data_IF_677756785046
#
_entry.id   IF_677756785046
#
_cell.length_a   1.000
_cell.length_b   1.000
_cell.length_c   1.000
_cell.angle_alpha   90.00
_cell.angle_beta   90.00
_cell.angle_gamma   90.00
#
_symmetry.space_group_name_H-M   'P 1'
#
loop_
_entity.id
_entity.type
_entity.pdbx_description
1 polymer ?
#
# COMPACT_ATOMS: atom_id res chain seq x y z
N UNK A 1 14.31 -13.34 -28.37
CA UNK A 1 14.53 -12.67 -27.36
C UNK A 1 13.94 -13.27 -26.46
N UNK A 2 14.13 -13.54 -25.36
CA UNK A 2 13.59 -14.09 -23.90
C UNK A 2 12.49 -12.99 -23.48
N UNK A 3 11.06 -12.65 -23.88
CA UNK A 3 10.10 -11.80 -23.47
C UNK A 3 10.28 -11.66 -22.26
N UNK A 4 10.78 -10.66 -21.38
CA UNK A 4 10.25 -10.56 -19.97
C UNK A 4 9.17 -11.00 -19.82
N UNK A 5 9.29 -11.32 -18.24
CA UNK A 5 7.76 -12.29 -17.75
C UNK A 5 6.89 -11.16 -17.00
N UNK A 6 7.95 -10.20 -16.50
CA UNK A 6 7.61 -8.86 -15.59
C UNK A 6 7.74 -7.58 -16.08
N UNK A 7 7.47 -6.62 -15.41
CA UNK A 7 7.97 -5.15 -15.93
C UNK A 7 7.74 -4.58 -14.37
N UNK A 8 8.93 -4.08 -14.23
CA UNK A 8 8.30 -2.72 -12.71
C UNK A 8 8.04 -2.01 -12.93
N UNK A 9 7.21 -1.65 -11.77
CA UNK A 9 6.46 -0.38 -12.03
C UNK A 9 7.07 0.74 -10.83
N UNK A 10 7.66 1.46 -10.79
CA UNK A 10 8.24 2.21 -9.23
C UNK A 10 7.97 3.67 -9.52
N UNK A 11 6.89 4.08 -8.37
CA UNK A 11 6.92 5.09 -8.22
C UNK A 11 7.43 6.17 -7.21
N UNK A 12 8.51 7.37 -7.58
CA UNK A 12 9.29 8.10 -6.48
C UNK A 12 8.39 9.52 -5.96
N UNK A 13 9.07 10.20 -5.19
CA UNK A 13 8.72 11.46 -4.74
C UNK A 13 9.57 11.84 -3.70
N UNK A 14 10.96 12.70 -4.21
CA UNK A 14 12.05 12.73 -3.31
C UNK A 14 12.48 11.51 -2.65
N UNK A 15 12.82 10.37 -3.11
CA UNK A 15 13.44 8.93 -2.90
C UNK A 15 15.18 8.69 -3.47
N UNK A 16 16.49 9.98 -3.27
CA UNK A 16 17.23 9.82 -3.40
C UNK A 16 17.97 8.76 -3.07
N UNK A 17 17.82 8.79 -1.74
CA UNK A 17 18.41 7.66 -0.20
C UNK A 17 18.08 6.63 -0.60
N UNK A 18 16.76 5.84 -1.16
CA UNK A 18 16.32 4.72 -0.91
C UNK A 18 16.72 3.99 -2.32
N UNK A 19 16.30 5.00 -3.36
CA UNK A 19 15.92 4.00 -5.06
C UNK A 19 17.10 3.79 -5.11
N UNK A 20 18.22 3.85 -5.00
CA UNK A 20 19.35 2.89 -5.79
C UNK A 20 19.37 1.43 -5.34
N UNK A 21 19.01 1.41 -4.21
CA UNK A 21 19.20 0.14 -3.69
C UNK A 21 18.03 -0.98 -3.98
N UNK A 22 16.66 -0.30 -4.32
CA UNK A 22 15.66 -0.72 -4.75
C UNK A 22 15.98 -0.91 -6.45
N UNK A 23 16.47 0.06 -7.26
CA UNK A 23 16.59 -0.43 -8.88
C UNK A 23 18.28 -1.52 -9.00
N UNK A 24 18.44 -1.67 -8.08
CA UNK A 24 19.76 -2.52 -7.95
C UNK A 24 19.44 -3.90 -8.23
N UNK A 25 18.56 -4.12 -7.06
CA UNK A 25 17.35 -5.32 -6.87
C UNK A 25 17.02 -5.48 -7.80
N UNK A 26 16.09 -4.22 -8.88
CA UNK A 26 15.27 -5.11 -9.91
C UNK A 26 16.20 -5.32 -10.98
N UNK A 27 17.25 -4.80 -11.24
CA UNK A 27 18.52 -5.27 -12.26
C UNK A 27 18.96 -6.54 -12.31
N UNK A 28 19.07 -6.90 -10.65
CA UNK A 28 19.73 -8.23 -10.49
C UNK A 28 18.32 -9.57 -10.66
N UNK A 29 17.15 -8.83 -10.70
CA UNK A 29 16.23 -9.70 -11.31
C UNK A 29 16.05 -9.95 -12.52
N UNK A 30 16.58 -8.84 -13.40
CA UNK A 30 17.04 -9.12 -15.26
C UNK A 30 15.38 -8.36 -15.43
N UNK A 31 14.76 -7.16 -14.80
CA UNK A 31 13.31 -6.97 -15.15
C UNK A 31 13.84 -5.30 -16.21
N UNK A 32 13.05 -5.22 -16.60
CA UNK A 32 12.38 -4.16 -17.70
C UNK A 32 11.86 -2.77 -16.31
N UNK A 33 12.20 -1.83 -16.16
CA UNK A 33 12.14 -1.31 -15.10
C UNK A 33 11.18 0.10 -15.64
N UNK A 34 9.25 0.65 -15.14
CA UNK A 34 9.54 1.66 -15.75
C UNK A 34 9.26 2.94 -14.28
N UNK A 35 10.51 3.95 -14.02
CA UNK A 35 10.04 4.79 -12.62
C UNK A 35 9.13 5.64 -13.07
N UNK A 36 8.70 6.22 -12.22
CA UNK A 36 7.46 7.42 -12.55
C UNK A 36 8.24 8.55 -11.37
N UNK A 37 8.57 9.25 -11.54
CA UNK A 37 9.25 10.78 -10.88
C UNK A 37 7.57 11.63 -10.46
N UNK A 38 7.23 11.67 -9.66
CA UNK A 38 5.72 12.46 -9.33
C UNK A 38 6.24 13.32 -8.67
N UNK A 39 6.94 14.03 -9.39
CA UNK A 39 7.25 15.74 -8.79
C UNK A 39 8.39 15.80 -7.20
N UNK A 40 9.21 14.49 -8.18
CA UNK A 40 10.97 15.51 -6.86
C UNK A 40 11.17 16.21 -7.36
N UNK A 41 11.64 16.79 -5.94
CA UNK A 41 12.53 18.29 -5.86
C UNK A 41 13.75 18.04 -5.28
N UNK A 42 14.03 17.25 -5.60
CA UNK A 42 15.75 15.96 -4.94
C UNK A 42 16.59 15.66 -5.65
N UNK A 43 17.34 15.20 -6.04
CA UNK A 43 18.32 14.79 -6.54
C UNK A 43 18.02 13.53 -7.32
N UNK A 44 17.18 12.48 -7.15
CA UNK A 44 16.49 11.35 -7.32
C UNK A 44 16.20 11.36 -8.76
N UNK A 45 15.61 11.88 -9.85
CA UNK A 45 15.49 12.03 -11.31
C UNK A 45 17.07 11.75 -11.69
N UNK A 46 17.50 12.98 -11.72
CA UNK A 46 19.66 12.51 -12.32
C UNK A 46 20.66 11.71 -11.80
N UNK A 47 19.96 11.65 -10.40
CA UNK A 47 20.79 10.02 -10.17
C UNK A 47 19.97 9.02 -10.70
N UNK A 48 19.32 8.59 -10.50
CA UNK A 48 18.59 7.48 -11.78
C UNK A 48 19.17 7.22 -12.99
N UNK A 49 19.08 8.44 -13.94
CA UNK A 49 19.23 8.76 -15.52
C UNK A 49 20.95 8.49 -14.85
N UNK A 50 21.93 8.64 -14.38
CA UNK A 50 23.14 8.51 -14.44
C UNK A 50 23.50 6.98 -14.23
N UNK A 51 23.03 6.33 -13.32
CA UNK A 51 23.66 5.35 -12.65
C UNK A 51 22.49 3.83 -13.00
N UNK A 52 21.37 4.52 -13.69
CA UNK A 52 20.41 3.25 -14.53
C UNK A 52 20.03 3.55 -15.37
N UNK A 53 20.88 3.92 -17.08
CA UNK A 53 20.51 4.40 -18.43
C UNK A 53 19.39 3.52 -18.84
N UNK A 54 19.07 2.72 -18.05
CA UNK A 54 18.13 1.69 -18.74
C UNK A 54 16.70 1.38 -18.53
N UNK A 55 16.59 2.29 -17.21
CA UNK A 55 15.33 2.42 -16.87
C UNK A 55 14.54 3.42 -17.26
N UNK A 56 13.65 3.40 -17.91
CA UNK A 56 12.51 4.26 -18.09
C UNK A 56 11.97 5.15 -17.22
N UNK A 57 12.55 6.73 -17.15
CA UNK A 57 12.26 7.44 -16.32
C UNK A 57 11.15 8.21 -17.08
N UNK A 58 9.55 8.41 -16.56
CA UNK A 58 8.47 9.41 -16.72
C UNK A 58 8.68 10.40 -15.33
N UNK A 59 9.11 11.23 -16.22
CA UNK A 59 8.88 12.63 -15.20
C UNK A 59 7.60 13.72 -15.26
N UNK A 60 6.50 13.65 -14.06
CA UNK A 60 5.41 14.04 -13.65
C UNK A 60 6.26 16.10 -13.31
N UNK A 61 5.00 16.86 -13.98
CA UNK A 61 5.11 18.17 -13.43
C UNK A 61 4.77 18.22 -11.65
N UNK A 62 3.86 17.56 -11.52
CA UNK A 62 2.88 17.79 -10.33
C UNK A 62 2.54 16.36 -9.28
N UNK A 63 2.88 16.27 -8.41
CA UNK A 63 2.26 15.12 -7.22
C UNK A 63 0.89 14.87 -7.70
N UNK A 64 0.74 13.81 -9.00
CA UNK A 64 -0.80 13.22 -8.72
C UNK A 64 -1.34 12.28 -7.83
N UNK A 65 -0.70 11.56 -6.80
CA UNK A 65 -1.19 10.73 -5.96
C UNK A 65 -0.69 9.62 -6.44
N UNK A 66 -0.08 8.61 -6.08
CA UNK A 66 0.74 7.05 -6.39
C UNK A 66 -0.60 6.16 -7.19
N UNK A 67 -1.60 6.06 -7.26
CA UNK A 67 -2.46 5.48 -7.93
C UNK A 67 -2.66 5.81 -9.56
N UNK A 68 -2.39 7.46 -9.79
CA UNK A 68 -2.64 7.78 -10.88
C UNK A 68 -0.72 7.97 -11.73
N UNK A 69 -0.02 7.85 -10.34
CA UNK A 69 1.08 7.71 -10.81
C UNK A 69 1.39 6.14 -11.40
N UNK A 70 1.37 5.15 -10.69
CA UNK A 70 1.41 3.83 -11.27
C UNK A 70 0.57 3.34 -12.32
N UNK A 71 -0.49 3.97 -12.85
CA UNK A 71 -1.07 3.61 -14.10
C UNK A 71 -0.77 4.07 -14.97
N UNK A 72 -0.08 5.72 -15.02
CA UNK A 72 0.71 5.61 -16.24
C UNK A 72 2.29 5.19 -16.54
N UNK A 73 2.96 4.97 -15.22
CA UNK A 73 3.77 3.74 -15.39
C UNK A 73 3.23 2.26 -16.43
N UNK A 74 2.12 1.62 -15.95
CA UNK A 74 1.91 0.44 -16.56
C UNK A 74 1.45 0.42 -17.70
N UNK A 75 1.00 2.39 -18.15
CA UNK A 75 0.14 2.30 -19.58
C UNK A 75 1.53 1.89 -20.76
N UNK A 76 0.70 0.89 -21.71
CA UNK A 76 1.57 0.09 -22.59
C UNK A 76 2.36 -1.04 -22.12
N UNK A 77 2.45 -1.13 -20.88
CA UNK A 77 3.33 -3.00 -20.55
C UNK A 77 2.45 -4.00 -21.10
N UNK A 78 3.29 -5.07 -21.87
CA UNK A 78 2.94 -5.85 -22.17
C UNK A 78 3.25 -7.37 -21.79
N UNK A 79 4.13 -7.44 -20.91
CA UNK A 79 4.80 -8.02 -19.72
C UNK A 79 3.69 -9.21 -19.43
N UNK A 80 3.61 -10.37 -19.40
CA UNK A 80 2.33 -11.09 -18.41
C UNK A 80 2.25 -10.27 -17.25
N UNK A 81 3.34 -9.67 -16.31
CA UNK A 81 3.12 -9.58 -15.13
C UNK A 81 3.30 -7.85 -14.93
N UNK A 82 2.92 -7.25 -14.38
CA UNK A 82 3.22 -6.02 -13.55
C UNK A 82 3.27 -6.03 -12.11
N UNK A 83 4.41 -5.80 -11.90
CA UNK A 83 4.98 -5.64 -11.00
C UNK A 83 5.47 -4.18 -9.88
N UNK A 84 4.53 -3.98 -8.84
CA UNK A 84 4.06 -2.69 -8.45
C UNK A 84 5.38 -2.66 -7.67
N UNK A 85 6.36 -1.81 -7.17
CA UNK A 85 7.20 -1.79 -6.22
C UNK A 85 7.47 -0.21 -5.76
N UNK A 86 7.56 -0.19 -4.40
CA UNK A 86 7.87 1.00 -3.89
C UNK A 86 9.32 1.44 -3.67
N UNK A 87 9.69 2.33 -3.95
CA UNK A 87 11.07 2.62 -4.40
C UNK A 87 11.81 2.87 -3.00
N UNK A 88 11.79 2.45 -1.78
CA UNK A 88 12.42 2.24 -0.35
C UNK A 88 11.84 0.86 -0.22
N UNK A 89 11.66 -0.36 -0.79
CA UNK A 89 11.46 -1.96 -1.19
C UNK A 89 12.74 -2.17 -1.89
N UNK A 90 13.43 -3.31 -1.36
CA UNK A 90 14.30 -4.04 -2.04
C UNK A 90 13.60 -5.42 -2.11
N UNK A 91 13.55 -6.17 -3.35
CA UNK A 91 13.57 -7.44 -3.70
C UNK A 91 14.82 -8.67 -3.55
N UNK A 92 14.43 -9.89 -2.65
CA UNK A 92 15.20 -10.39 -2.67
C UNK A 92 16.13 -11.54 -3.77
N UNK A 93 17.14 -11.99 -3.84
CA UNK A 93 17.34 -12.62 -5.42
C UNK A 93 16.22 -13.95 -5.21
N UNK A 94 15.41 -14.00 -6.96
CA UNK A 94 14.68 -14.96 -7.16
C UNK A 94 12.97 -14.93 -6.44
N UNK A 95 12.86 -13.76 -5.98
CA UNK A 95 11.84 -12.68 -5.30
C UNK A 95 10.80 -12.70 -6.34
N UNK A 96 10.97 -11.94 -7.52
CA UNK A 96 9.73 -12.14 -9.04
C UNK A 96 10.07 -12.90 -9.67
N UNK A 97 11.05 -14.07 -9.90
CA UNK A 97 11.02 -15.21 -10.82
C UNK A 97 9.84 -16.12 -9.58
N UNK A 98 10.02 -16.37 -8.78
CA UNK A 98 8.70 -16.95 -7.76
C UNK A 98 7.24 -16.55 -7.80
N UNK A 99 7.47 -15.39 -7.39
CA UNK A 99 5.85 -14.65 -7.87
C UNK A 99 5.67 -15.06 -9.52
N UNK A 100 6.40 -14.71 -10.13
CA UNK A 100 5.77 -14.96 -11.68
C UNK A 100 5.43 -16.78 -11.59
N UNK A 101 6.08 -17.52 -11.13
CA UNK A 101 6.14 -18.95 -11.26
C UNK A 101 4.75 -19.29 -10.26
N UNK A 102 4.70 -19.06 -9.40
CA UNK A 102 3.69 -18.87 -7.92
C UNK A 102 2.17 -18.65 -8.98
N UNK A 103 2.16 -17.25 -9.76
CA UNK A 103 0.90 -17.05 -10.84
C UNK A 103 0.86 -17.97 -11.74
N UNK A 104 1.73 -18.67 -12.68
CA UNK A 104 1.66 -19.20 -13.81
C UNK A 104 1.16 -20.63 -13.60
N UNK A 105 1.63 -21.22 -12.22
CA UNK A 105 0.59 -22.71 -11.68
C UNK A 105 -0.36 -22.44 -11.19
N UNK A 106 -0.92 -21.30 -10.96
CA UNK A 106 -2.11 -21.05 -10.80
C UNK A 106 -3.10 -19.96 -11.06
N UNK A 107 -3.37 -20.32 -12.19
CA UNK A 107 -4.53 -19.08 -13.34
C UNK A 107 -5.91 -18.75 -12.85
N UNK A 108 -6.36 -18.94 -11.57
CA UNK A 108 -7.21 -18.30 -10.30
C UNK A 108 -6.49 -17.10 -9.95
N UNK A 109 -5.26 -17.47 -9.52
CA UNK A 109 -4.54 -16.19 -8.98
C UNK A 109 -3.98 -15.25 -10.01
N UNK A 110 -4.68 -13.80 -9.29
CA UNK A 110 -4.37 -12.72 -10.09
C UNK A 110 -3.56 -11.74 -9.39
N UNK A 111 -3.04 -11.57 -8.24
CA UNK A 111 -2.38 -11.01 -7.67
C UNK A 111 -1.38 -11.76 -6.42
N UNK A 112 -0.13 -11.63 -6.42
CA UNK A 112 1.00 -12.24 -5.10
C UNK A 112 1.33 -11.16 -4.61
N UNK A 113 1.67 -11.38 -3.46
CA UNK A 113 3.32 -10.64 -2.45
C UNK A 113 3.79 -11.05 -2.05
N UNK A 114 4.91 -10.53 -1.82
CA UNK A 114 5.71 -11.85 -1.35
C UNK A 114 6.03 -11.49 0.76
N UNK A 115 6.48 -11.86 1.25
CA UNK A 115 6.71 -11.64 2.80
C UNK A 115 7.82 -10.09 2.84
N UNK A 116 7.07 -9.10 3.46
CA UNK A 116 7.74 -8.28 4.13
C UNK A 116 8.36 -8.15 5.42
N UNK A 117 9.59 -7.39 5.23
CA UNK A 117 10.37 -7.06 6.46
C UNK A 117 11.22 -6.03 6.34
N UNK A 118 11.20 -5.60 7.41
CA UNK A 118 11.85 -4.04 7.80
C UNK A 118 13.11 -4.68 7.31
N UNK A 119 14.28 -3.15 7.05
CA UNK A 119 15.43 -3.52 7.31
C UNK A 119 15.93 -4.57 8.33
N UNK A 120 15.69 -4.69 9.72
CA UNK A 120 16.35 -5.79 10.83
C UNK A 120 15.65 -6.95 10.93
N UNK A 121 15.17 -7.35 9.84
CA UNK A 121 14.48 -8.64 9.00
C UNK A 121 12.94 -8.91 9.94
N UNK A 122 12.50 -7.73 10.51
CA UNK A 122 11.35 -7.69 11.13
C UNK A 122 10.05 -7.84 10.37
N UNK A 123 9.11 -8.91 10.41
CA UNK A 123 8.07 -8.98 9.94
C UNK A 123 6.96 -8.01 9.78
N UNK A 124 6.85 -7.21 8.39
CA UNK A 124 5.25 -6.56 8.33
C UNK A 124 4.37 -7.48 8.12
N UNK A 125 3.16 -6.88 8.97
CA UNK A 125 2.15 -7.48 8.65
C UNK A 125 1.47 -6.92 7.21
N UNK A 126 1.45 -7.88 6.10
CA UNK A 126 0.73 -7.28 5.02
C UNK A 126 -0.02 -7.76 3.96
N UNK A 127 -0.15 -9.03 4.93
CA UNK A 127 -1.80 -9.86 4.34
C UNK A 127 -2.87 -9.37 5.65
N UNK A 128 -4.03 -9.28 5.06
CA UNK A 128 -5.24 -8.53 5.41
C UNK A 128 -6.57 -9.33 4.97
N UNK A 129 -7.60 -8.72 6.01
CA UNK A 129 -8.94 -9.27 5.65
C UNK A 129 -9.46 -7.42 5.03
N UNK A 130 -10.13 -7.45 4.34
CA UNK A 130 -11.66 -6.41 3.71
C UNK A 130 -11.60 -5.73 4.87
N UNK A 131 -11.47 -4.40 5.01
CA UNK A 131 -11.96 -3.33 6.51
C UNK A 131 -13.41 -3.48 6.62
N UNK A 132 -13.47 -3.56 7.97
CA UNK A 132 -14.96 -3.35 7.94
C UNK A 132 -14.96 -2.82 9.21
N UNK A 133 -16.11 -1.92 10.08
CA UNK A 133 -16.29 -1.82 11.05
C UNK A 133 -15.91 -2.10 12.50
N UNK A 134 -15.56 -3.62 11.98
CA UNK A 134 -14.97 -3.94 13.64
C UNK A 134 -13.58 -3.97 13.44
N UNK A 135 -13.13 -4.34 12.17
CA UNK A 135 -11.24 -3.95 11.81
C UNK A 135 -11.23 -2.14 12.45
N UNK A 136 -11.39 -1.69 11.81
CA UNK A 136 -11.35 0.40 11.75
C UNK A 136 -11.56 -0.41 13.75
N UNK A 137 -12.76 -0.37 14.40
CA UNK A 137 -12.37 -0.20 15.65
C UNK A 137 -11.79 -0.84 16.47
N UNK A 138 -11.19 -2.40 15.97
CA UNK A 138 -10.07 -2.95 16.66
C UNK A 138 -8.80 -2.15 16.48
N UNK A 139 -8.44 -1.65 15.16
CA UNK A 139 -7.25 -1.14 15.06
C UNK A 139 -7.24 0.18 15.50
N UNK A 140 -7.98 1.03 15.13
CA UNK A 140 -7.78 2.08 15.59
C UNK A 140 -7.84 2.42 17.44
N UNK A 141 -8.47 1.44 18.33
CA UNK A 141 -8.65 1.67 19.56
C UNK A 141 -8.00 0.55 20.34
N UNK A 142 -7.82 -0.76 19.48
CA UNK A 142 -7.33 -1.93 20.15
C UNK A 142 -5.74 -1.90 20.74
N UNK A 143 -5.34 -0.67 19.46
CA UNK A 143 -3.78 -0.85 19.99
C UNK A 143 -3.20 -0.69 21.27
N UNK A 144 -3.74 -0.36 22.39
CA UNK A 144 -2.63 -0.14 23.62
C UNK A 144 -4.44 -0.48 24.62
N UNK A 145 -5.09 -0.51 24.13
CA UNK A 145 -6.42 -0.53 25.33
C UNK A 145 -6.80 -1.91 25.44
N UNK A 146 -6.47 -2.69 24.38
CA UNK A 146 -7.14 -3.97 24.31
C UNK A 146 -5.66 -5.02 24.25
N UNK A 147 -5.96 -6.01 25.26
CA UNK A 147 -5.11 -6.97 25.51
C UNK A 147 -4.71 -7.77 23.94
N UNK A 148 -3.21 -8.08 24.06
CA UNK A 148 -3.23 -9.09 22.40
C UNK A 148 -4.31 -10.12 22.38
N UNK A 149 -4.38 -11.55 23.45
CA UNK A 149 -5.34 -11.85 23.54
C UNK A 149 -6.50 -11.87 23.46
N UNK A 150 -6.89 -10.32 24.11
CA UNK A 150 -8.66 -10.60 23.69
C UNK A 150 -8.76 -9.91 21.95
N UNK A 151 -7.51 -9.56 21.75
CA UNK A 151 -7.96 -8.68 20.11
C UNK A 151 -7.70 -10.45 19.39
N UNK A 152 -6.70 -11.23 19.90
CA UNK A 152 -6.92 -12.55 18.69
C UNK A 152 -8.21 -13.15 18.78
N UNK A 153 -8.70 -13.33 20.13
CA UNK A 153 -10.28 -13.86 20.51
C UNK A 153 -11.34 -12.50 19.16
N UNK A 154 -11.27 -12.08 19.50
CA UNK A 154 -12.40 -11.08 17.96
C UNK A 154 -12.06 -10.94 16.93
N UNK A 155 -10.82 -11.22 16.49
CA UNK A 155 -10.07 -10.81 15.23
C UNK A 155 -10.87 -12.24 14.49
N UNK A 156 -11.65 -13.03 14.74
CA UNK A 156 -12.34 -14.18 13.91
C UNK A 156 -11.10 -14.89 13.34
N UNK A 157 -11.57 -16.30 12.65
CA UNK A 157 -10.56 -17.21 12.61
C UNK A 157 -9.14 -16.72 10.48
N UNK A 158 -10.05 -16.20 10.08
CA UNK A 158 -9.59 -16.00 8.91
C UNK A 158 -8.32 -14.56 9.03
N UNK A 159 -8.36 -13.57 9.83
CA UNK A 159 -7.73 -12.77 10.26
C UNK A 159 -6.72 -12.99 11.21
N UNK A 160 -6.44 -14.29 11.91
CA UNK A 160 -5.71 -14.51 12.62
C UNK A 160 -4.82 -15.58 11.44
N UNK A 161 -5.58 -16.36 11.03
CA UNK A 161 -4.61 -17.45 9.31
C UNK A 161 -3.57 -15.79 8.70
N UNK A 162 -4.77 -14.63 8.40
CA UNK A 162 -3.45 -14.11 7.42
C UNK A 162 -2.50 -13.30 8.38
N UNK A 163 -2.73 -12.87 9.52
CA UNK A 163 -1.46 -12.23 10.83
C UNK A 163 -0.40 -14.11 10.83
N UNK A 164 -0.90 -14.96 11.50
CA UNK A 164 -0.34 -16.28 11.52
C UNK A 164 0.71 -16.60 10.19
N UNK A 165 -0.55 -16.33 8.94
CA UNK A 165 0.96 -16.55 8.01
C UNK A 165 2.10 -15.67 7.25
N UNK A 166 1.74 -14.39 7.90
CA UNK A 166 2.67 -13.42 7.77
C UNK A 166 4.25 -14.15 9.03
N UNK A 167 3.79 -14.38 9.93
CA UNK A 167 4.62 -14.17 10.62
C UNK A 167 5.66 -15.95 11.16
N UNK A 168 4.46 -16.51 11.24
CA UNK A 168 4.78 -18.23 10.52
C UNK A 168 4.46 -19.08 9.79
N UNK A 169 3.94 -18.14 8.38
CA UNK A 169 3.74 -19.27 7.24
C UNK A 169 4.98 -19.59 6.42
N UNK A 170 4.76 -20.31 5.94
CA UNK A 170 6.16 -21.33 5.02
C UNK A 170 5.26 -21.47 3.87
N UNK A 171 3.86 -21.43 3.63
CA UNK A 171 2.94 -22.03 2.22
C UNK A 171 2.66 -20.73 1.98
N UNK A 172 2.32 -20.63 0.72
CA UNK A 172 1.07 -19.48 -0.08
C UNK A 172 -0.30 -19.65 0.64
N UNK A 173 -0.53 -18.32 1.60
CA UNK A 173 -2.18 -18.27 1.71
C UNK A 173 -2.83 -17.62 0.72
N UNK A 174 -4.25 -17.85 0.61
CA UNK A 174 -5.19 -16.66 0.48
C UNK A 174 -5.49 -15.91 0.98
N UNK A 175 -5.62 -14.68 0.87
CA UNK A 175 -6.25 -13.41 1.32
C UNK A 175 -6.61 -12.57 1.14
N UNK A 176 -7.72 -11.52 1.37
CA UNK A 176 -8.18 -10.31 1.11
C UNK A 176 -7.60 -9.65 -0.11
N UNK A 177 -6.49 -8.70 0.85
CA UNK A 177 -5.63 -8.19 0.10
C UNK A 177 -4.22 -7.67 0.54
N UNK A 178 -3.50 -7.02 0.16
CA UNK A 178 -2.33 -7.31 -0.09
C UNK A 178 -1.23 -5.56 -0.07
N UNK A 179 -0.72 -5.44 1.38
CA UNK A 179 -0.34 -3.91 1.32
C UNK A 179 0.82 -4.02 0.03
N UNK A 180 0.79 -2.68 -0.71
CA UNK A 180 1.43 -2.08 -1.76
C UNK A 180 2.72 -2.20 -1.84
N UNK A 181 3.41 -2.65 -0.88
CA UNK A 181 4.82 -2.46 -1.16
C UNK A 181 5.53 -3.22 -2.03
N UNK A 182 5.16 -4.09 -2.45
CA UNK A 182 5.71 -5.00 -3.00
C UNK A 182 4.49 -6.08 -3.66
N UNK A 183 3.60 -5.83 -5.05
CA UNK A 183 2.84 -6.82 -5.79
C UNK A 183 2.83 -6.75 -6.89
N UNK A 184 3.12 -8.39 -7.24
CA UNK A 184 2.93 -8.80 -8.48
C UNK A 184 0.93 -9.09 -9.00
N UNK A 185 0.93 -8.21 -10.10
CA UNK A 185 -0.65 -8.30 -10.69
C UNK A 185 -0.37 -8.75 -12.26
N UNK A 186 -1.83 -9.79 -12.73
CA UNK A 186 -1.51 -10.66 -13.80
C UNK A 186 -1.96 -9.00 -14.79
N UNK A 187 -1.15 -9.13 -15.88
CA UNK A 187 -0.95 -7.67 -16.73
C UNK A 187 -2.92 -8.01 -17.78
N UNK A 188 -3.34 -8.36 -18.07
CA UNK A 188 -4.42 -8.85 -18.30
C UNK A 188 -5.63 -8.14 -17.32
N UNK A 189 -5.74 -8.49 -16.07
CA UNK A 189 -6.40 -8.67 -14.68
C UNK A 189 -6.22 -7.10 -14.58
N UNK A 190 -4.72 -6.65 -14.24
CA UNK A 190 -4.82 -5.21 -14.03
C UNK A 190 -5.59 -4.04 -14.75
N UNK A 191 -5.30 -4.42 -16.31
CA UNK A 191 -5.99 -3.69 -17.44
C UNK A 191 -7.46 -3.94 -17.74
N UNK A 192 -8.35 -5.47 -16.95
CA UNK A 192 -9.06 -5.65 -17.19
C UNK A 192 -10.35 -4.73 -15.94
N UNK A 193 -9.46 -4.21 -14.61
CA UNK A 193 -10.38 -3.55 -13.69
C UNK A 193 -10.05 -2.42 -14.02
N UNK A 194 -9.00 -1.76 -14.88
CA UNK A 194 -8.61 -0.24 -15.23
C UNK A 194 -7.59 0.39 -14.71
N UNK A 195 -6.40 -0.82 -13.68
CA UNK A 195 -5.60 -0.01 -13.19
C UNK A 195 -5.69 0.06 -11.98
N UNK A 196 -4.97 1.10 -11.12
CA UNK A 196 -5.39 1.55 -9.91
C UNK A 196 -6.55 2.34 -9.83
N UNK A 197 -7.22 2.62 -8.55
CA UNK A 197 -8.50 3.62 -8.63
C UNK A 197 -7.74 4.91 -8.36
N UNK A 198 -7.78 6.14 -9.46
CA UNK A 198 -7.35 7.66 -9.25
C UNK A 198 -8.23 7.95 -8.56
N UNK A 199 -8.93 7.97 -7.68
CA UNK A 199 -9.83 8.15 -6.67
C UNK A 199 -9.53 7.86 -5.16
N UNK A 200 -7.80 7.41 -5.18
CA UNK A 200 -6.97 7.45 -4.19
C UNK A 200 -5.69 8.43 -4.45
N UNK A 201 -5.54 9.04 -3.71
CA UNK A 201 -4.42 10.20 -3.87
C UNK A 201 -3.16 8.65 -3.13
N UNK A 202 -3.50 8.54 -2.30
CA UNK A 202 -2.89 7.43 -1.22
C UNK A 202 -3.65 6.82 0.08
N UNK A 203 -2.96 5.78 -0.27
CA UNK A 203 -2.98 4.78 0.61
C UNK A 203 -4.71 4.15 0.01
N UNK A 204 -5.21 2.88 0.46
CA UNK A 204 -6.94 2.15 -0.13
C UNK A 204 -6.52 1.60 -1.70
N UNK A 205 -5.75 2.33 -2.45
CA UNK A 205 -5.69 2.08 -3.99
C UNK A 205 -5.30 0.09 -3.88
N UNK A 206 -4.52 -0.20 -2.97
CA UNK A 206 -3.97 -1.73 -2.86
C UNK A 206 -5.10 -2.75 -2.19
N UNK A 207 -5.57 -2.06 -1.70
CA UNK A 207 -7.40 -2.68 -0.89
C UNK A 207 -8.55 -2.82 -1.80
N UNK A 208 -8.42 -1.60 -2.79
CA UNK A 208 -9.15 -1.72 -3.53
C UNK A 208 -8.99 -2.14 -5.20
N UNK A 209 -7.75 -2.28 -5.34
CA UNK A 209 -7.04 -3.57 -6.27
C UNK A 209 -7.98 -4.89 -5.80
N UNK A 210 -7.43 -5.05 -5.06
CA UNK A 210 -7.71 -6.62 -4.53
C UNK A 210 -9.04 -6.43 -4.29
N UNK A 211 -9.83 -5.79 -3.85
CA UNK A 211 -11.32 -5.99 -4.14
C UNK A 211 -11.78 -5.86 -5.10
N UNK A 212 -11.60 -5.29 -6.58
CA UNK A 212 -11.59 -5.33 -7.77
C UNK A 212 -11.20 -6.38 -8.44
N UNK A 213 -10.13 -7.56 -7.86
CA UNK A 213 -9.85 -8.49 -8.42
C UNK A 213 -10.82 -9.67 -8.21
N UNK A 214 -11.27 -9.89 -6.63
CA UNK A 214 -12.02 -10.59 -5.62
C UNK A 214 -13.63 -10.51 -6.62
N UNK A 215 -13.94 -9.47 -6.71
CA UNK A 215 -15.25 -9.34 -7.59
C UNK A 215 -15.00 -9.82 -8.98
N UNK A 216 -13.82 -10.14 -9.75
CA UNK A 216 -13.68 -10.55 -11.01
C UNK A 216 -13.15 -12.52 -11.10
N UNK A 217 -13.51 -12.97 -9.81
CA UNK A 217 -12.97 -14.37 -9.45
C UNK A 217 -11.52 -14.87 -9.24
N UNK A 218 -10.75 -13.23 -9.09
CA UNK A 218 -9.38 -13.72 -9.11
C UNK A 218 -8.91 -13.57 -7.40
N UNK A 219 -8.28 -14.93 -7.49
CA UNK A 219 -7.88 -15.07 -5.54
C UNK A 219 -6.11 -13.84 -5.73
N UNK A 220 -6.26 -13.32 -4.60
CA UNK A 220 -5.58 -12.83 -3.93
C UNK A 220 -4.34 -14.05 -3.21
N UNK A 221 -2.79 -14.14 -3.23
CA UNK A 221 -2.31 -15.09 -2.43
C UNK A 221 -0.59 -13.90 -1.95
N UNK A 222 -0.96 -14.56 -0.33
CA UNK A 222 0.41 -13.98 0.36
C UNK A 222 1.34 -15.05 0.05
N UNK A 223 2.59 -14.93 -0.66
CA UNK A 223 3.62 -15.97 -0.84
C UNK A 223 4.97 -15.95 0.12
N UNK A 224 5.09 -16.41 1.47
CA UNK A 224 5.85 -16.13 2.08
C UNK A 224 7.54 -17.42 2.29
N UNK A 225 7.39 -17.63 0.55
CA UNK A 225 8.35 -18.39 0.60
C UNK A 225 9.91 -17.38 0.19
N UNK A 226 9.68 -16.71 -0.27
CA UNK A 226 10.16 -15.11 -1.39
C UNK A 226 10.23 -13.88 -0.05
N UNK A 227 11.21 -12.85 -0.11
CA UNK A 227 11.40 -11.91 0.44
C UNK A 227 11.13 -10.64 -0.10
N UNK A 228 10.23 -8.90 0.68
CA UNK A 228 11.04 -7.92 -0.03
C UNK A 228 11.43 -7.52 1.33
N UNK A 229 12.58 -5.84 1.84
CA UNK A 229 12.94 -5.68 2.34
C UNK A 229 12.35 -4.02 2.34
N UNK A 230 11.75 -3.90 3.14
CA UNK A 230 10.51 -2.42 3.00
C UNK A 230 10.99 -1.23 3.97
N UNK A 231 11.83 -0.83 3.97
CA UNK A 231 12.44 0.20 4.80
C UNK A 231 11.55 0.96 5.26
N UNK A 232 10.45 1.69 4.51
CA UNK A 232 9.63 2.50 4.87
C UNK A 232 10.18 3.78 5.16
N UNK A 233 8.97 5.09 4.85
CA UNK A 233 9.18 6.45 5.18
C UNK A 233 9.65 6.84 3.84
N UNK A 234 9.99 6.63 2.73
CA UNK A 234 10.36 7.45 1.22
C UNK A 234 9.69 8.35 1.59
N UNK A 235 7.88 8.52 1.15
CA UNK A 235 7.34 9.47 0.82
C UNK A 235 7.08 10.88 1.97
N UNK A 236 6.89 10.28 3.11
CA UNK A 236 6.77 11.15 4.56
C UNK A 236 7.02 10.62 5.69
N UNK A 237 7.31 10.91 7.04
CA UNK A 237 7.16 10.55 8.22
C UNK A 237 6.09 11.37 8.91
N UNK A 238 5.73 12.39 7.92
CA UNK A 238 5.12 13.07 8.87
C UNK A 238 3.46 13.16 9.22
N UNK A 239 3.06 12.65 10.54
CA UNK A 239 1.44 12.54 11.08
C UNK A 239 0.88 13.74 10.42
N UNK A 240 1.06 14.99 9.91
CA UNK A 240 -0.16 16.12 9.35
C UNK A 240 -0.27 15.79 7.91
N UNK A 241 0.63 15.11 7.04
CA UNK A 241 0.66 14.01 6.03
C UNK A 241 0.13 13.01 5.72
N UNK A 242 0.30 12.03 6.54
CA UNK A 242 0.06 10.53 6.46
C UNK A 242 -1.57 10.51 6.34
N UNK A 243 -1.85 11.01 7.71
CA UNK A 243 -2.75 10.77 8.40
C UNK A 243 -4.25 11.47 7.66
N UNK A 244 -4.23 12.77 7.09
CA UNK A 244 -5.15 13.00 6.07
C UNK A 244 -5.08 12.37 5.35
N UNK A 245 -4.35 11.61 4.31
CA UNK A 245 -4.91 11.12 3.15
C UNK A 245 -5.38 9.53 3.42
N UNK A 246 -4.94 8.87 4.61
CA UNK A 246 -4.97 7.78 4.94
C UNK A 246 -6.85 7.64 5.23
N UNK A 247 -6.96 8.55 6.38
CA UNK A 247 -8.31 8.15 6.93
C UNK A 247 -9.44 9.28 5.50
N UNK A 248 -8.93 9.72 4.70
CA UNK A 248 -9.86 10.42 3.42
C UNK A 248 -10.46 9.29 2.42
N UNK A 249 -9.01 8.21 2.42
CA UNK A 249 -8.85 7.15 1.49
C UNK A 249 -9.62 6.24 1.98
N UNK A 250 -9.73 5.85 3.50
CA UNK A 250 -10.43 5.22 3.99
C UNK A 250 -11.98 5.32 4.06
N UNK A 251 -12.18 6.36 4.54
CA UNK A 251 -14.11 6.89 4.51
C UNK A 251 -14.18 7.10 2.77
N UNK A 252 -13.49 7.13 1.63
CA UNK A 252 -13.96 6.84 0.46
C UNK A 252 -14.81 5.36 0.33
N UNK A 253 -13.09 4.86 0.73
CA UNK A 253 -13.17 3.45 0.55
C UNK A 253 -15.45 2.46 0.70
N UNK A 254 -14.97 3.07 2.32
CA UNK A 254 -16.26 2.62 3.46
C UNK A 254 -17.41 3.74 2.70
N UNK A 255 -17.44 4.52 1.83
CA UNK A 255 -18.42 5.57 1.54
C UNK A 255 -18.80 4.48 -0.26
N UNK A 256 -18.17 3.49 -0.68
CA UNK A 256 -17.98 3.54 -1.73
C UNK A 256 -18.45 1.72 -1.68
N UNK A 257 -17.91 1.00 -1.03
CA UNK A 257 -18.09 -0.65 -0.62
C UNK A 257 -19.08 -0.66 0.83
N UNK A 258 -19.19 -0.06 1.34
CA UNK A 258 -19.78 -0.42 2.67
C UNK A 258 -20.71 0.56 3.52
N UNK A 259 -21.29 1.55 2.18
CA UNK A 259 -21.85 2.47 2.80
C UNK A 259 -22.98 2.13 4.08
N UNK A 260 -23.34 1.03 4.52
CA UNK A 260 -24.69 1.16 5.68
C UNK A 260 -23.33 0.80 6.62
N UNK A 261 -22.08 1.15 6.86
CA UNK A 261 -21.27 1.31 8.12
C UNK A 261 -20.78 2.55 7.91
N UNK A 262 -20.73 2.95 6.92
CA UNK A 262 -20.16 5.17 6.92
C UNK A 262 -20.23 5.49 7.89
N UNK A 263 -21.41 5.94 8.68
CA UNK A 263 -21.64 6.82 9.39
C UNK A 263 -21.47 6.14 10.88
N UNK A 264 -21.27 4.87 11.17
CA UNK A 264 -20.74 4.38 12.10
C UNK A 264 -18.80 4.37 12.12
N UNK A 265 -18.51 4.50 11.34
CA UNK A 265 -17.07 4.54 10.74
C UNK A 265 -16.55 6.01 10.91
N UNK A 266 -17.76 6.62 10.67
CA UNK A 266 -17.20 8.35 10.82
C UNK A 266 -17.18 9.13 12.12
N UNK A 267 -18.49 8.16 12.42
CA UNK A 267 -18.34 8.05 14.47
C UNK A 267 -16.78 8.02 15.36
N UNK A 268 -16.57 6.89 14.83
CA UNK A 268 -15.24 6.32 15.17
C UNK A 268 -14.06 7.40 14.89
N UNK A 269 -14.06 7.47 13.41
CA UNK A 269 -12.88 8.54 13.37
C UNK A 269 -12.73 9.86 14.10
N UNK A 270 -14.00 10.66 14.21
CA UNK A 270 -14.62 11.53 14.52
C UNK A 270 -13.91 11.46 16.13
N UNK A 271 -14.25 10.73 16.78
CA UNK A 271 -14.50 10.23 18.48
C UNK A 271 -12.41 10.04 18.18
N UNK A 272 -11.60 9.63 17.73
CA UNK A 272 -10.47 9.33 17.48
C UNK A 272 -9.63 10.17 17.26
N UNK A 273 -10.15 11.58 16.40
CA UNK A 273 -9.64 12.92 16.30
C UNK A 273 -9.63 13.66 17.62
N UNK A 274 -10.79 13.55 18.18
CA UNK A 274 -10.96 14.26 19.37
C UNK A 274 -10.14 14.21 20.36
N UNK A 275 -10.01 12.38 20.72
CA UNK A 275 -9.21 12.13 21.72
C UNK A 275 -7.94 12.33 21.21
N UNK A 276 -7.46 12.43 20.04
CA UNK A 276 -6.11 12.91 19.07
C UNK A 276 -5.86 14.65 19.78
N UNK A 277 -6.61 15.16 19.57
CA UNK A 277 -6.99 16.83 20.10
C UNK A 277 -6.46 16.58 21.07
N UNK A 278 -6.83 16.52 21.95
CA UNK A 278 -7.34 16.22 23.28
C UNK A 278 -5.62 16.02 23.91
N UNK A 279 -4.98 15.14 23.69
CA UNK A 279 -3.61 14.31 24.07
C UNK A 279 -2.48 15.48 23.19
N UNK A 280 -2.72 15.62 22.13
CA UNK A 280 -1.77 16.63 21.76
C UNK A 280 -1.89 18.49 22.44
N UNK A 281 -2.90 18.75 22.91
CA UNK A 281 -2.97 19.43 23.78
C UNK A 281 -2.38 19.22 25.31
N UNK A 282 -1.94 17.80 26.21
CA UNK A 282 -1.30 18.00 26.95
C UNK A 282 -0.27 17.91 26.47
N UNK A 283 0.45 17.15 25.56
CA UNK A 283 2.00 17.04 25.22
C UNK A 283 2.51 18.28 24.63
N UNK A 284 2.00 19.42 24.20
CA UNK A 284 2.15 20.62 23.86
C UNK A 284 3.24 21.33 25.02
N UNK A 285 2.57 21.62 26.04
CA UNK A 285 3.78 21.97 27.01
C UNK A 285 5.30 21.21 26.85
N UNK A 286 5.51 19.86 27.32
CA UNK A 286 6.32 18.91 27.22
C UNK A 286 7.09 19.12 25.47
N UNK A 287 6.45 19.25 24.74
CA UNK A 287 7.16 18.57 23.30
C UNK A 287 5.92 19.52 22.27
N UNK A 288 6.40 20.68 21.97
CA UNK A 288 5.62 21.81 21.02
C UNK A 288 5.68 21.41 19.79
N UNK A 289 6.53 21.09 19.06
CA UNK A 289 6.88 20.74 18.05
C UNK A 289 5.90 19.28 17.65
N UNK A 290 6.06 18.14 18.11
CA UNK A 290 5.40 17.50 17.80
C UNK A 290 4.14 17.31 18.35
N UNK A 291 3.46 18.24 19.71
CA UNK A 291 2.22 18.21 19.85
C UNK A 291 1.22 19.14 19.36
N UNK A 292 1.99 20.27 18.01
CA UNK A 292 1.44 21.09 17.30
C UNK A 292 1.03 20.53 15.76
N UNK A 293 2.40 19.00 15.45
CA UNK A 293 2.38 18.44 14.31
C UNK A 293 0.90 17.67 14.25
N UNK A 294 0.70 16.74 15.63
CA UNK A 294 -0.34 15.70 15.88
C UNK A 294 -1.65 17.20 16.05
N UNK A 295 -1.78 17.74 16.47
CA UNK A 295 -3.02 18.83 16.51
C UNK A 295 -3.28 19.08 15.33
N UNK A 296 -2.56 19.47 14.46
CA UNK A 296 -2.79 19.96 13.13
C UNK A 296 -3.05 18.84 12.55
N UNK A 297 -2.66 17.42 12.33
CA UNK A 297 -3.20 16.37 11.75
C UNK A 297 -3.99 15.82 12.14
N UNK A 298 -5.03 15.75 13.85
CA UNK A 298 -5.75 15.20 13.94
C UNK A 298 -6.79 15.99 13.67
N UNK A 299 -7.06 17.67 13.60
CA UNK A 299 -8.09 18.49 13.48
C UNK A 299 -8.17 18.30 11.79
N UNK A 300 -7.35 18.18 11.51
CA UNK A 300 -7.94 17.85 9.39
C UNK A 300 -8.39 16.70 9.58
N UNK A 301 -8.12 15.37 10.57
CA UNK A 301 -8.87 14.15 10.46
C UNK A 301 -10.48 14.28 10.56
N UNK A 302 -10.52 15.18 11.40
CA UNK A 302 -12.13 15.64 12.17
C UNK A 302 -12.66 16.19 10.90
N UNK A 303 -12.28 17.40 10.44
CA UNK A 303 -12.80 18.14 9.18
C UNK A 303 -12.84 16.76 8.30
N UNK A 304 -12.11 16.04 7.98
CA UNK A 304 -12.34 14.91 6.41
C UNK A 304 -13.68 14.29 7.33
N UNK A 305 -13.47 13.56 8.67
CA UNK A 305 -14.68 12.87 9.00
C UNK A 305 -15.99 13.62 8.87
N UNK A 306 -15.93 14.80 8.97
CA UNK A 306 -17.39 15.47 8.82
C UNK A 306 -17.16 16.16 7.48
N UNK A 307 -17.00 15.63 6.59
CA UNK A 307 -17.19 15.80 5.06
C UNK A 307 -18.05 14.92 4.39
N UNK A 308 -19.00 15.15 3.46
CA UNK A 308 -19.93 14.59 2.68
C UNK A 308 -18.68 14.25 1.70
N UNK A 309 -18.65 12.70 1.23
CA UNK A 309 -18.10 12.15 0.54
C UNK A 309 -19.49 11.94 -0.81
N UNK A 310 -18.80 12.63 -2.42
CA UNK A 310 -20.35 12.64 -2.97
C UNK A 310 -19.74 10.97 -3.51
N UNK A 311 -20.99 10.43 -3.06
CA UNK A 311 -21.06 9.04 -4.11
C UNK A 311 -20.95 8.99 -5.54
N UNK A 312 -20.26 9.19 -6.08
CA UNK A 312 -20.60 9.18 -7.46
C UNK A 312 -21.39 7.63 -7.68
N UNK A 313 -22.38 7.55 -8.12
CA UNK A 313 -23.87 6.42 -8.52
C UNK A 313 -22.71 5.61 -9.73
N UNK A 314 -22.79 4.47 -9.33
CA UNK A 314 -22.50 3.86 -10.48
C UNK A 314 -23.69 3.51 -11.80
N UNK A 315 -23.78 4.20 -12.79
CA UNK A 315 -24.22 3.71 -13.66
C UNK A 315 -23.67 2.22 -14.15
#
# INVERSE_FOLDING_TARGET
MSHAAATAIVVTHNSERQIVAALNALRQEGLPVRLVDNASSDGTVDLVRRHFPEVTVLVSPTNTGFASAVNRGAAGVDTDVVLLVNPDCVVTPGTVAELVRVMRSRPSVGIVGPRITDAHGRVAISAHRFESLVTVLASRFGGALVPVALRRLLSGRQRRAAYDACTRGAQPVAVDWLSGACLAVRTDLFTAIGGLDEGYFLYYEDEELCLQAARRGAEVLYVPSVTAVHTGGASSSDPAWIWPHLYRSMLRFFARHRAGTLHAVRGVVLLRALIGIGLAGVRMPLQPRAGTARLRAWTRVGRIAATRFETRGGA
#
